data_IF_645606254425
#
_entry.id   IF_645606254425
#
_cell.length_a   1.000
_cell.length_b   1.000
_cell.length_c   1.000
_cell.angle_alpha   90.00
_cell.angle_beta   90.00
_cell.angle_gamma   90.00
#
_symmetry.space_group_name_H-M   'P 1'
#
loop_
_entity.id
_entity.type
_entity.pdbx_description
1 polymer ?
#
# COMPACT_ATOMS: atom_id res chain seq x y z
N UNK A 1 20.63 15.55 -21.18
CA UNK A 1 19.34 15.92 -21.24
C UNK A 1 19.25 16.41 -19.90
N UNK A 2 19.31 17.73 -19.59
CA UNK A 2 18.88 18.12 -17.87
C UNK A 2 17.72 17.75 -17.73
N UNK A 3 17.81 17.35 -16.37
CA UNK A 3 16.44 16.81 -15.71
C UNK A 3 15.78 17.97 -15.30
N UNK A 4 14.58 19.07 -15.47
CA UNK A 4 13.74 19.55 -14.71
C UNK A 4 13.77 19.26 -13.48
N UNK A 5 14.43 19.96 -12.15
CA UNK A 5 14.12 20.24 -11.19
C UNK A 5 12.61 19.67 -10.64
N UNK A 6 12.80 18.47 -9.75
CA UNK A 6 11.28 17.88 -9.28
C UNK A 6 10.45 19.09 -8.73
N UNK A 7 9.14 18.96 -9.09
CA UNK A 7 8.02 19.73 -9.02
C UNK A 7 8.10 19.45 -7.05
N UNK A 8 8.02 20.72 -6.30
CA UNK A 8 7.83 20.26 -5.00
C UNK A 8 6.38 19.74 -5.02
N UNK A 9 6.45 18.55 -3.77
CA UNK A 9 5.19 18.07 -3.44
C UNK A 9 4.39 19.26 -2.78
N UNK A 10 3.00 20.14 -3.47
CA UNK A 10 2.34 20.68 -2.83
C UNK A 10 1.19 19.85 -1.90
N UNK A 11 0.74 19.95 -0.65
CA UNK A 11 0.10 19.51 -0.34
C UNK A 11 -1.42 19.46 -0.43
N UNK A 12 -1.87 18.26 -0.86
CA UNK A 12 -3.00 18.15 -1.26
C UNK A 12 -4.15 19.11 -1.20
N UNK A 13 -4.78 19.83 -2.21
CA UNK A 13 -5.73 21.07 -1.85
C UNK A 13 -6.85 20.54 -1.42
N UNK A 14 -7.65 20.51 0.01
CA UNK A 14 -9.01 19.81 0.09
C UNK A 14 -9.80 20.14 -0.77
N UNK A 15 -9.87 21.11 -1.86
CA UNK A 15 -11.04 21.31 -2.67
C UNK A 15 -10.83 20.90 -3.73
N UNK A 16 -10.22 20.01 -4.10
CA UNK A 16 -9.49 19.29 -5.72
C UNK A 16 -10.54 18.25 -6.35
N UNK A 17 -10.90 18.66 -7.52
CA UNK A 17 -11.43 17.55 -8.07
C UNK A 17 -11.76 16.29 -7.81
N UNK A 18 -12.62 15.37 -7.89
CA UNK A 18 -12.93 13.72 -7.34
C UNK A 18 -11.52 13.36 -8.10
N UNK A 19 -10.69 12.68 -7.19
CA UNK A 19 -9.84 11.44 -8.11
C UNK A 19 -10.47 10.45 -8.77
N UNK A 20 -10.99 9.96 -9.69
CA UNK A 20 -11.65 9.27 -10.45
C UNK A 20 -10.49 8.01 -11.06
N UNK A 21 -10.38 6.93 -10.77
CA UNK A 21 -9.24 5.64 -11.72
C UNK A 21 -9.50 6.33 -13.17
N UNK A 22 -8.22 5.77 -13.65
CA UNK A 22 -8.18 5.72 -15.35
C UNK A 22 -8.57 4.53 -15.71
N UNK A 23 -8.80 3.17 -14.85
CA UNK A 23 -10.20 2.56 -15.51
C UNK A 23 -11.57 2.79 -15.52
N UNK A 24 -11.91 4.11 -15.35
CA UNK A 24 -13.29 4.12 -15.25
C UNK A 24 -14.25 3.71 -16.03
N UNK A 25 -13.63 3.48 -17.23
CA UNK A 25 -14.59 2.80 -18.43
C UNK A 25 -14.85 1.39 -18.55
N UNK A 26 -13.42 0.80 -18.12
CA UNK A 26 -13.39 -0.66 -18.11
C UNK A 26 -13.97 -0.87 -16.65
N UNK A 27 -14.08 -0.36 -15.75
CA UNK A 27 -15.01 -0.72 -14.60
C UNK A 27 -16.80 -0.13 -15.22
N UNK A 28 -16.98 0.21 -15.91
CA UNK A 28 -18.63 0.73 -16.31
C UNK A 28 -18.85 -0.24 -17.28
N UNK A 29 -17.87 -0.55 -17.77
CA UNK A 29 -18.45 -1.69 -18.99
C UNK A 29 -18.63 -3.12 -18.21
N UNK A 30 -18.06 -3.41 -16.71
CA UNK A 30 -18.44 -4.62 -15.69
C UNK A 30 -19.22 -4.31 -15.07
N UNK A 31 -20.08 -3.27 -15.40
CA UNK A 31 -21.29 -2.52 -14.26
C UNK A 31 -21.69 -2.64 -13.20
N UNK A 32 -19.61 -1.89 -12.62
CA UNK A 32 -19.24 -1.35 -11.89
C UNK A 32 -20.38 -0.09 -10.96
N UNK A 33 -20.67 -0.47 -9.79
CA UNK A 33 -21.05 0.65 -8.71
C UNK A 33 -19.58 1.17 -7.76
N UNK A 34 -20.28 2.38 -7.32
CA UNK A 34 -18.88 3.29 -7.32
C UNK A 34 -19.30 3.77 -5.95
N UNK A 35 -18.61 4.00 -4.65
CA UNK A 35 -18.83 4.60 -3.37
C UNK A 35 -17.54 5.44 -3.15
N UNK A 36 -17.79 6.33 -2.53
CA UNK A 36 -16.68 7.24 -1.96
C UNK A 36 -16.32 6.86 -0.33
N UNK A 37 -14.84 6.69 -0.24
CA UNK A 37 -14.27 6.16 0.48
C UNK A 37 -13.63 7.42 1.50
N UNK A 38 -13.14 8.88 0.40
CA UNK A 38 -12.62 9.81 1.18
C UNK A 38 -13.26 11.11 0.37
N UNK A 39 -12.86 11.96 1.06
CA UNK A 39 -13.34 13.80 0.56
C UNK A 39 -13.27 13.36 -1.14
N UNK A 40 -12.16 12.72 -1.31
CA UNK A 40 -11.85 13.25 -3.02
C UNK A 40 -11.31 11.97 -3.66
N UNK A 41 -12.17 10.86 -2.75
CA UNK A 41 -11.22 9.41 -3.76
C UNK A 41 -13.05 8.56 -4.09
N UNK A 42 -13.23 8.57 -5.50
CA UNK A 42 -14.41 7.14 -5.31
C UNK A 42 -13.88 5.74 -5.89
N UNK A 43 -14.23 4.86 -5.02
CA UNK A 43 -13.67 3.52 -5.84
C UNK A 43 -14.66 2.80 -5.79
N UNK A 44 -14.70 1.80 -6.90
CA UNK A 44 -15.33 0.35 -6.99
C UNK A 44 -16.19 -0.09 -5.76
N UNK A 45 -17.03 0.23 -5.91
CA UNK A 45 -17.86 -0.17 -4.22
C UNK A 45 -18.24 -2.17 -4.56
N UNK A 46 -18.40 -2.72 -5.50
CA UNK A 46 -18.60 -3.68 -6.48
C UNK A 46 -19.37 -3.76 -7.62
N UNK A 47 -19.26 -5.33 -7.98
CA UNK A 47 -19.50 -5.64 -10.10
C UNK A 47 -21.10 -6.42 -9.70
N UNK A 48 -21.68 -6.38 -8.46
CA UNK A 48 -23.01 -6.75 -8.25
C UNK A 48 -23.63 -7.20 -7.53
N UNK A 49 -22.62 -8.45 -6.70
CA UNK A 49 -23.36 -9.04 -5.91
C UNK A 49 -22.02 -9.38 -4.87
N UNK A 50 -21.58 -8.56 -3.73
CA UNK A 50 -20.30 -8.54 -2.75
C UNK A 50 -19.89 -9.66 -2.13
N UNK A 51 -21.01 -10.75 -1.74
CA UNK A 51 -20.92 -11.76 -1.50
C UNK A 51 -20.42 -13.03 -2.56
N UNK A 52 -21.00 -12.79 -3.43
CA UNK A 52 -20.25 -13.71 -4.46
C UNK A 52 -18.96 -13.16 -4.97
N UNK A 53 -18.79 -11.91 -5.17
CA UNK A 53 -17.76 -11.64 -5.10
C UNK A 53 -16.17 -11.62 -4.27
N UNK A 54 -16.53 -11.60 -2.32
CA UNK A 54 -16.03 -12.51 -1.49
C UNK A 54 -15.32 -13.95 -1.89
N UNK A 55 -16.65 -14.57 -2.03
CA UNK A 55 -16.51 -16.06 -2.22
C UNK A 55 -15.65 -16.67 -3.29
N UNK A 56 -15.94 -16.00 -4.38
CA UNK A 56 -15.07 -15.92 -5.81
C UNK A 56 -13.38 -15.68 -5.15
N UNK A 57 -13.23 -14.64 -4.95
CA UNK A 57 -11.66 -13.98 -3.93
C UNK A 57 -11.21 -15.49 -2.79
N UNK A 58 -12.12 -15.43 -1.94
CA UNK A 58 -11.67 -16.14 -1.00
C UNK A 58 -11.26 -18.12 -1.60
N UNK A 59 -11.97 -18.36 -2.79
CA UNK A 59 -11.33 -19.77 -3.13
C UNK A 59 -11.14 -19.87 -4.39
N UNK A 60 -10.43 -18.39 -5.18
CA UNK A 60 -9.76 -18.18 -6.34
C UNK A 60 -8.82 -16.98 -5.56
N UNK A 61 -9.32 -16.31 -7.48
CA UNK A 61 -8.44 -14.52 -7.49
C UNK A 61 -9.03 -14.09 -7.56
N UNK A 62 -8.70 -12.54 -6.80
CA UNK A 62 -9.55 -11.28 -7.30
C UNK A 62 -8.77 -10.53 -7.86
N UNK A 63 -9.62 -9.40 -8.75
CA UNK A 63 -8.61 -8.56 -9.25
C UNK A 63 -9.38 -7.09 -8.23
N UNK A 64 -8.35 -6.13 -7.81
CA UNK A 64 -9.18 -4.99 -7.84
C UNK A 64 -8.24 -3.70 -8.19
N UNK A 65 -8.84 -2.70 -8.45
CA UNK A 65 -8.23 -1.53 -8.91
C UNK A 65 -7.91 -0.67 -7.11
N UNK A 66 -6.73 -0.55 -7.25
CA UNK A 66 -6.39 0.07 -5.78
C UNK A 66 -5.74 2.04 -6.11
N UNK A 67 -6.29 2.48 -7.22
CA UNK A 67 -5.28 3.63 -7.49
C UNK A 67 -5.16 5.02 -6.66
N UNK A 68 -6.11 4.78 -5.63
CA UNK A 68 -6.52 5.75 -4.56
C UNK A 68 -5.20 5.88 -3.99
N UNK A 69 -4.34 4.50 -3.51
CA UNK A 69 -3.06 4.39 -2.53
C UNK A 69 -2.07 5.36 -3.39
N UNK A 70 -1.80 6.31 -2.12
CA UNK A 70 -0.65 7.15 -2.50
C UNK A 70 0.11 6.82 -2.27
N UNK A 71 1.48 6.87 -3.50
CA UNK A 71 2.84 6.47 -3.57
C UNK A 71 3.71 7.80 -3.60
N UNK A 72 4.65 7.73 -2.61
CA UNK A 72 5.52 8.47 -2.58
C UNK A 72 7.22 8.14 -2.67
N UNK A 73 8.08 8.89 -3.57
CA UNK A 73 9.35 8.35 -3.91
C UNK A 73 10.23 9.26 -2.64
N UNK A 74 11.12 8.33 -2.05
CA UNK A 74 12.01 8.85 -0.93
C UNK A 74 12.98 8.83 -1.32
N UNK A 75 14.30 9.43 -1.77
CA UNK A 75 15.49 9.56 -2.08
C UNK A 75 16.56 10.56 -2.06
N UNK A 76 17.78 10.20 -2.14
CA UNK A 76 19.04 11.05 -1.60
C UNK A 76 20.12 10.16 -1.07
N UNK A 77 20.88 10.70 -0.45
CA UNK A 77 22.06 9.55 0.18
C UNK A 77 21.94 9.05 1.97
N UNK A 78 20.83 10.00 2.25
CA UNK A 78 20.38 10.05 3.72
C UNK A 78 19.16 9.30 3.72
N UNK A 79 18.26 8.81 2.25
CA UNK A 79 16.84 8.18 2.63
C UNK A 79 16.49 7.30 3.60
N UNK A 80 17.61 6.67 3.84
CA UNK A 80 17.02 5.50 4.12
C UNK A 80 17.30 5.38 6.38
N UNK A 81 18.45 6.29 6.21
CA UNK A 81 18.57 6.39 7.72
C UNK A 81 17.77 7.91 7.99
N UNK A 82 17.16 8.76 7.40
CA UNK A 82 16.24 9.54 7.67
C UNK A 82 14.94 8.83 8.10
N UNK A 83 14.94 7.94 7.02
CA UNK A 83 13.44 7.81 7.14
C UNK A 83 13.07 6.30 8.40
N UNK A 84 14.29 5.88 8.52
CA UNK A 84 14.93 4.83 9.89
C UNK A 84 14.30 5.39 11.04
N UNK A 85 14.85 6.54 11.01
CA UNK A 85 14.43 7.33 12.12
C UNK A 85 12.62 8.36 12.21
N UNK A 86 11.77 8.16 11.18
CA UNK A 86 10.58 8.47 11.28
C UNK A 86 9.73 7.70 10.91
N UNK A 87 9.93 6.03 11.06
CA UNK A 87 8.86 5.00 11.65
C UNK A 87 9.13 3.96 12.23
N UNK A 88 8.60 2.83 12.65
CA UNK A 88 8.74 2.26 13.99
C UNK A 88 9.34 0.98 13.58
N UNK A 89 9.33 0.33 12.21
CA UNK A 89 10.64 -0.94 11.70
C UNK A 89 11.61 -0.25 11.19
N UNK A 90 12.27 -1.32 11.08
CA UNK A 90 13.68 -1.50 10.62
C UNK A 90 14.18 -1.27 9.11
N UNK A 91 14.81 0.03 8.72
CA UNK A 91 14.92 0.08 7.55
C UNK A 91 16.54 -0.19 7.17
N UNK A 92 17.05 0.03 7.99
CA UNK A 92 18.53 -0.18 8.08
C UNK A 92 19.06 -1.66 7.58
N UNK A 93 18.19 -2.61 8.20
CA UNK A 93 18.49 -4.18 7.73
C UNK A 93 17.65 -4.30 6.28
N UNK A 94 16.92 -3.59 5.67
CA UNK A 94 16.11 -3.76 4.94
C UNK A 94 17.00 -3.98 3.50
N UNK A 95 16.64 -4.95 2.84
CA UNK A 95 17.52 -4.96 1.82
C UNK A 95 16.84 -4.69 0.30
N UNK A 96 17.57 -4.47 -0.39
CA UNK A 96 16.94 -3.79 -1.45
C UNK A 96 15.96 -4.99 -2.41
N UNK A 97 15.00 -4.76 -3.36
CA UNK A 97 13.61 -5.77 -3.39
C UNK A 97 12.82 -6.50 -2.30
N UNK A 98 13.07 -5.58 -0.84
CA UNK A 98 12.32 -5.99 0.06
C UNK A 98 11.85 -4.82 0.26
N UNK A 99 10.13 -5.06 1.03
CA UNK A 99 9.65 -4.04 1.68
C UNK A 99 9.34 -3.79 3.50
N UNK A 100 8.92 -3.64 4.13
CA UNK A 100 8.43 -3.30 5.70
C UNK A 100 6.80 -2.91 5.76
N UNK A 101 6.19 -3.32 6.60
CA UNK A 101 5.10 -2.60 6.77
C UNK A 101 5.96 -2.11 8.35
N UNK A 102 5.23 -0.65 8.67
CA UNK A 102 5.77 0.57 9.77
C UNK A 102 4.93 1.16 9.87
N UNK A 103 4.84 1.76 11.09
CA UNK A 103 4.12 3.05 11.50
C UNK A 103 4.76 4.14 11.60
N UNK A 104 4.32 5.42 10.74
CA UNK A 104 4.53 6.84 11.18
C UNK A 104 3.70 7.25 12.41
N UNK A 105 4.44 7.72 13.26
CA UNK A 105 4.04 8.30 14.42
C UNK A 105 4.11 9.64 14.94
N UNK A 106 3.64 9.91 16.22
CA UNK A 106 3.78 11.49 16.82
C UNK A 106 5.02 11.23 17.74
N UNK A 107 5.19 12.06 18.39
CA UNK A 107 5.94 12.39 19.46
C UNK A 107 5.53 11.47 20.64
N UNK A 108 4.35 11.42 20.39
CA UNK A 108 3.79 10.64 22.02
C UNK A 108 3.30 9.15 21.28
N UNK A 109 3.67 8.60 20.22
CA UNK A 109 3.41 7.51 19.69
C UNK A 109 1.89 7.22 18.53
N UNK A 110 1.42 8.37 18.96
CA UNK A 110 -0.05 8.21 18.11
C UNK A 110 0.29 7.58 16.56
N UNK A 111 -0.52 7.01 15.56
CA UNK A 111 -0.52 5.87 14.50
C UNK A 111 -1.23 7.73 13.41
N UNK A 112 0.34 8.00 12.59
CA UNK A 112 -0.22 9.17 11.50
C UNK A 112 -0.28 8.42 10.07
N UNK A 113 -0.11 7.18 10.16
CA UNK A 113 -0.16 6.25 8.68
C UNK A 113 0.71 4.96 8.96
N UNK A 114 0.11 4.24 7.75
CA UNK A 114 0.82 2.80 8.20
C UNK A 114 1.42 2.28 6.95
N UNK A 115 2.68 3.16 6.52
CA UNK A 115 3.01 2.74 5.50
C UNK A 115 3.47 1.28 5.40
N UNK A 116 3.71 1.02 4.04
CA UNK A 116 4.20 -0.31 3.23
C UNK A 116 5.49 0.46 2.64
N UNK A 117 6.59 0.28 3.17
CA UNK A 117 7.81 0.92 2.13
C UNK A 117 8.82 -0.09 1.81
N UNK A 118 9.12 0.11 0.29
CA UNK A 118 9.78 -0.74 -0.67
C UNK A 118 10.98 -0.28 -1.17
N UNK A 119 12.27 -1.22 -1.02
CA UNK A 119 13.80 -0.59 -1.18
C UNK A 119 13.74 -0.78 -2.41
N UNK A 120 14.20 0.38 -3.55
CA UNK A 120 14.54 0.10 -4.80
C UNK A 120 16.18 0.55 -4.13
N UNK A 121 16.77 0.13 -5.55
CA UNK A 121 18.35 0.28 -5.66
C UNK A 121 18.53 2.16 -5.22
N UNK A 122 18.02 2.53 -5.48
CA UNK A 122 18.36 4.48 -5.39
C UNK A 122 17.42 5.13 -4.59
N UNK A 123 16.09 4.52 -3.78
CA UNK A 123 15.30 5.06 -3.37
C UNK A 123 14.19 4.16 -2.79
N UNK A 124 13.41 4.53 -1.95
CA UNK A 124 12.41 3.98 -1.46
C UNK A 124 10.78 4.20 -1.97
N UNK A 125 10.03 3.34 -1.70
CA UNK A 125 8.63 3.68 -2.19
C UNK A 125 7.97 3.91 -1.34
N UNK A 126 7.14 4.73 -0.55
CA UNK A 126 6.00 4.25 0.45
C UNK A 126 4.68 4.85 -0.30
N UNK A 127 3.93 3.13 0.31
CA UNK A 127 2.70 3.32 -0.24
C UNK A 127 2.31 3.53 1.16
N UNK A 128 0.73 4.39 0.75
CA UNK A 128 -0.26 4.82 2.06
C UNK A 128 -1.18 5.04 1.90
N UNK A 129 -2.45 4.82 2.81
CA UNK A 129 -3.79 5.25 2.78
C UNK A 129 -3.93 6.57 2.31
N UNK A 130 -4.95 7.36 1.58
CA UNK A 130 -5.15 8.59 1.40
C UNK A 130 -5.14 9.73 2.13
N UNK A 131 -6.05 9.26 3.56
CA UNK A 131 -6.04 9.74 4.48
C UNK A 131 -4.81 10.15 5.87
N UNK A 132 -3.90 9.04 5.25
CA UNK A 132 -2.55 9.23 6.03
C UNK A 132 -1.43 10.07 5.72
N UNK A 133 -1.45 10.72 3.86
CA UNK A 133 -0.02 10.97 3.32
C UNK A 133 -0.31 12.39 3.76
N UNK A 134 -0.98 13.01 3.75
CA UNK A 134 -0.97 14.76 4.21
C UNK A 134 0.03 14.61 5.79
N UNK A 135 -1.01 14.23 7.21
CA UNK A 135 -0.09 14.41 8.29
C UNK A 135 1.06 13.38 8.36
N UNK A 136 1.10 12.34 7.71
CA UNK A 136 2.56 11.75 7.65
C UNK A 136 3.47 12.11 6.56
N UNK A 137 3.14 13.05 5.75
CA UNK A 137 4.46 13.45 4.93
C UNK A 137 4.79 15.03 5.67
N UNK A 138 3.68 16.36 6.51
CA UNK A 138 3.81 16.96 6.98
C UNK A 138 4.69 16.64 7.78
N UNK A 139 4.30 15.54 8.53
CA UNK A 139 5.44 15.36 10.05
C UNK A 139 6.80 14.80 9.12
N UNK A 140 7.28 14.26 8.57
CA UNK A 140 8.43 13.80 7.88
C UNK A 140 9.16 14.73 7.47
N UNK A 141 8.35 16.07 6.40
CA UNK A 141 9.25 17.21 6.11
C UNK A 141 9.68 17.72 7.28
N UNK A 142 8.94 18.25 8.32
CA UNK A 142 9.33 18.92 9.61
C UNK A 142 10.74 18.59 10.04
N UNK A 143 11.11 17.09 10.00
CA UNK A 143 12.26 16.85 10.30
C UNK A 143 12.99 16.54 9.39
N UNK A 144 13.04 17.17 8.25
CA UNK A 144 14.10 17.24 7.49
C UNK A 144 15.04 18.49 7.62
N UNK A 145 15.98 18.68 8.22
CA UNK A 145 16.94 19.66 8.46
C UNK A 145 17.60 19.91 7.50
N UNK A 146 19.33 19.15 7.71
CA UNK A 146 20.36 18.82 6.97
C UNK A 146 20.60 17.52 6.18
N UNK A 147 19.81 16.67 5.85
CA UNK A 147 19.75 15.50 5.70
C UNK A 147 19.35 15.67 3.92
N UNK A 148 20.03 14.95 3.28
CA UNK A 148 20.19 15.03 2.00
C UNK A 148 18.84 13.85 1.51
N UNK A 149 17.99 14.58 1.42
CA UNK A 149 16.58 13.63 1.46
C UNK A 149 15.41 14.21 0.43
N UNK A 150 14.90 13.73 -0.69
CA UNK A 150 13.56 14.23 -1.44
C UNK A 150 12.41 13.72 -0.85
N UNK A 151 11.73 13.60 -1.18
CA UNK A 151 10.07 13.15 -0.56
C UNK A 151 9.17 13.73 -1.78
N UNK A 152 8.79 12.89 -3.00
CA UNK A 152 8.28 13.24 -4.28
C UNK A 152 7.03 12.49 -4.47
N UNK A 153 6.08 13.26 -4.58
CA UNK A 153 4.71 12.45 -4.46
C UNK A 153 4.96 11.86 -6.23
N UNK A 154 4.51 10.90 -6.56
CA UNK A 154 4.15 9.70 -7.31
C UNK A 154 3.16 8.90 -7.74
N UNK A 155 1.67 9.38 -7.06
CA UNK A 155 0.50 8.87 -6.80
C UNK A 155 0.24 8.93 -8.21
N UNK A 156 0.53 10.10 -8.80
CA UNK A 156 0.02 10.08 -9.74
C UNK A 156 0.25 9.34 -11.66
N UNK A 157 1.35 9.54 -11.46
CA UNK A 157 2.06 8.80 -12.36
C UNK A 157 1.82 6.87 -12.00
N UNK A 158 2.03 6.32 -10.98
CA UNK A 158 1.97 4.90 -10.71
C UNK A 158 0.85 4.42 -10.12
N UNK A 159 0.17 3.48 -10.62
CA UNK A 159 -1.10 2.95 -10.15
C UNK A 159 -0.78 1.59 -9.47
N UNK A 160 -1.54 1.36 -8.63
CA UNK A 160 -1.77 -0.11 -7.74
C UNK A 160 -2.74 -0.92 -8.40
N UNK A 161 -2.64 -2.07 -9.20
CA UNK A 161 -3.41 -3.04 -8.71
C UNK A 161 -2.88 -4.23 -8.11
N UNK A 162 -4.40 -5.03 -7.51
CA UNK A 162 -4.08 -6.12 -6.40
C UNK A 162 -4.48 -7.49 -6.79
N UNK A 163 -3.76 -8.33 -7.19
CA UNK A 163 -4.25 -9.50 -6.84
C UNK A 163 -4.34 -10.39 -5.86
N UNK A 164 -5.60 -10.73 -5.45
CA UNK A 164 -6.23 -11.54 -3.98
C UNK A 164 -6.15 -12.32 -3.75
N UNK A 165 -5.92 -13.74 -3.31
CA UNK A 165 -7.23 -15.12 -3.11
C UNK A 165 -5.76 -16.15 -3.21
N UNK A 166 -6.25 -17.05 -2.85
CA UNK A 166 -5.35 -18.47 -2.67
C UNK A 166 -4.47 -18.75 -4.04
N UNK A 167 -5.26 -18.37 -4.92
CA UNK A 167 -4.45 -18.71 -6.54
C UNK A 167 -4.08 -17.52 -7.05
N UNK A 168 -3.70 -16.23 -6.52
CA UNK A 168 -3.17 -15.01 -7.07
C UNK A 168 -1.95 -15.33 -7.80
N UNK A 169 -0.87 -15.80 -7.46
CA UNK A 169 0.38 -15.79 -7.70
C UNK A 169 -0.07 -17.20 -9.43
N UNK A 170 -0.43 -18.05 -9.35
CA UNK A 170 -1.56 -18.19 -10.36
C UNK A 170 -1.83 -17.83 -11.93
N UNK A 171 -2.17 -16.54 -11.38
CA UNK A 171 -3.09 -16.14 -12.04
C UNK A 171 -2.28 -15.32 -12.55
N UNK A 172 -1.41 -14.38 -12.29
CA UNK A 172 -0.22 -13.41 -12.66
C UNK A 172 0.80 -14.42 -13.20
N UNK A 173 1.38 -15.29 -13.55
CA UNK A 173 2.13 -16.23 -13.85
C UNK A 173 1.71 -16.81 -15.52
N UNK A 174 0.24 -17.11 -15.06
CA UNK A 174 -0.56 -17.31 -16.54
C UNK A 174 -0.34 -16.10 -17.49
N UNK A 175 -0.34 -15.10 -17.38
CA UNK A 175 -0.34 -13.91 -18.29
C UNK A 175 0.95 -12.74 -17.80
N UNK A 176 1.92 -13.60 -17.10
CA UNK A 176 2.82 -12.99 -17.42
C UNK A 176 4.10 -13.50 -18.51
N UNK A 177 5.40 -12.43 -19.15
CA UNK A 177 6.08 -13.22 -19.97
C UNK A 177 7.34 -13.50 -19.60
N UNK A 178 7.63 -13.36 -18.87
CA UNK A 178 9.02 -14.50 -17.67
C UNK A 178 7.85 -15.32 -16.60
N UNK A 179 9.26 -15.99 -16.42
CA UNK A 179 8.67 -16.41 -14.95
C UNK A 179 9.06 -15.80 -13.86
N UNK A 180 7.95 -16.15 -13.20
CA UNK A 180 7.65 -15.36 -11.97
C UNK A 180 7.81 -16.44 -10.63
N UNK A 181 9.03 -16.05 -9.78
CA UNK A 181 8.88 -16.90 -8.65
C UNK A 181 7.83 -17.01 -7.93
N UNK A 182 8.30 -18.31 -6.51
CA UNK A 182 7.75 -17.26 -5.29
C UNK A 182 8.21 -16.14 -4.83
N UNK A 183 7.75 -15.17 -4.41
CA UNK A 183 8.08 -14.18 -3.43
C UNK A 183 8.26 -14.71 -1.65
N UNK A 184 8.70 -14.22 -0.75
CA UNK A 184 9.16 -13.91 0.35
C UNK A 184 7.98 -12.99 0.86
N UNK A 185 7.39 -12.51 1.86
CA UNK A 185 6.38 -11.72 2.61
C UNK A 185 7.26 -10.10 2.38
N UNK A 186 6.69 -9.54 1.93
CA UNK A 186 6.83 -7.95 1.42
C UNK A 186 8.09 -8.02 0.09
N UNK A 187 8.40 -8.75 -0.40
CA UNK A 187 9.71 -9.14 -1.53
C UNK A 187 8.70 -8.52 -2.59
N UNK A 188 9.61 -8.43 -3.65
CA UNK A 188 9.22 -7.83 -4.81
C UNK A 188 10.14 -8.00 -5.73
N UNK A 189 9.46 -8.24 -7.01
CA UNK A 189 10.32 -8.08 -8.21
C UNK A 189 9.88 -7.74 -9.91
N UNK A 190 10.55 -7.36 -10.77
CA UNK A 190 10.57 -6.72 -12.00
C UNK A 190 9.79 -8.18 -12.89
N UNK A 191 8.47 -7.91 -13.44
CA UNK A 191 7.69 -9.14 -13.81
C UNK A 191 7.44 -7.83 -15.25
N UNK A 192 7.29 -8.46 -16.32
CA UNK A 192 7.16 -8.29 -17.69
C UNK A 192 5.41 -8.93 -17.64
N UNK A 193 4.39 -8.09 -18.16
CA UNK A 193 2.92 -8.42 -18.25
C UNK A 193 2.51 -7.81 -19.32
N UNK A 194 2.40 -8.54 -20.63
CA UNK A 194 1.83 -8.03 -22.33
C UNK A 194 2.81 -7.16 -22.42
N UNK A 195 4.00 -7.17 -22.48
CA UNK A 195 5.08 -6.71 -22.94
C UNK A 195 4.89 -5.28 -22.07
N UNK A 196 4.38 -4.60 -20.52
CA UNK A 196 4.62 -3.72 -20.31
C UNK A 196 5.86 -4.68 -18.56
N UNK A 197 6.57 -3.52 -18.12
CA UNK A 197 7.53 -3.46 -17.06
C UNK A 197 6.29 -3.67 -15.55
N UNK A 198 6.02 -4.33 -14.78
CA UNK A 198 5.48 -4.21 -13.63
C UNK A 198 6.04 -4.55 -12.29
N UNK A 199 6.41 -3.73 -10.99
CA UNK A 199 6.51 -4.82 -10.10
C UNK A 199 5.50 -4.76 -9.46
N UNK A 200 5.72 -6.68 -8.77
CA UNK A 200 4.97 -7.13 -8.06
C UNK A 200 5.72 -7.49 -7.08
N UNK A 201 4.46 -7.08 -5.93
CA UNK A 201 5.34 -7.22 -4.75
C UNK A 201 4.11 -8.17 -4.03
N UNK A 202 4.79 -9.07 -2.81
CA UNK A 202 3.53 -9.88 -2.34
C UNK A 202 3.63 -8.86 -0.98
N UNK A 203 1.98 -8.32 -0.89
CA UNK A 203 1.79 -7.80 0.20
C UNK A 203 1.11 -8.06 1.44
N UNK A 204 0.00 -9.50 1.19
CA UNK A 204 -0.55 -10.29 1.68
C UNK A 204 -2.12 -9.35 2.91
N UNK A 205 -2.07 -8.21 2.09
CA UNK A 205 -2.82 -7.41 3.30
C UNK A 205 -4.40 -8.15 3.54
N UNK A 206 -4.64 -8.86 3.30
CA UNK A 206 -5.70 -9.53 3.26
C UNK A 206 -5.81 -10.98 4.01
N UNK A 207 -4.82 -11.06 4.76
CA UNK A 207 -4.56 -12.42 5.79
C UNK A 207 -4.03 -13.25 5.05
N UNK A 208 -3.70 -13.44 3.53
CA UNK A 208 -3.63 -14.53 2.76
C UNK A 208 -3.04 -14.13 1.39
N UNK A 209 -2.28 -14.92 0.74
CA UNK A 209 -2.05 -14.58 -0.58
C UNK A 209 -2.71 -13.18 -1.20
N UNK A 210 -1.32 -12.07 -1.15
CA UNK A 210 -2.49 -11.11 -2.02
C UNK A 210 -0.72 -10.43 -3.01
N UNK A 211 -0.96 -10.10 -3.71
CA UNK A 211 0.34 -9.42 -4.68
C UNK A 211 -0.44 -7.98 -5.18
N UNK A 212 0.56 -6.92 -4.52
CA UNK A 212 0.05 -5.31 -5.36
C UNK A 212 1.37 -5.22 -6.84
N UNK A 213 0.24 -4.99 -7.50
CA UNK A 213 1.56 -4.77 -8.77
C UNK A 213 1.37 -3.33 -9.01
N UNK A 214 2.53 -2.68 -9.18
CA UNK A 214 2.86 -0.99 -9.06
C UNK A 214 2.97 -0.77 -10.37
N UNK A 215 2.58 -0.23 -10.95
CA UNK A 215 2.70 0.14 -12.88
C UNK A 215 2.55 1.94 -13.14
N UNK A 216 3.21 2.29 -13.87
CA UNK A 216 3.36 3.41 -14.36
C UNK A 216 1.49 3.29 -15.48
N UNK A 217 1.12 4.13 -15.71
CA UNK A 217 -0.14 5.38 -16.08
C UNK A 217 -0.16 4.39 -17.09
N UNK A 218 0.84 3.89 -18.38
CA UNK A 218 0.91 3.40 -19.72
C UNK A 218 0.16 2.26 -19.57
N UNK A 219 0.81 1.87 -18.48
CA UNK A 219 0.60 -0.13 -18.55
C UNK A 219 -0.47 -0.12 -17.78
N UNK A 220 -1.20 0.37 -17.22
CA UNK A 220 -2.91 -0.07 -16.46
C UNK A 220 -3.67 -0.71 -17.14
N UNK A 221 -3.87 -0.07 -18.44
CA UNK A 221 -5.04 -0.69 -18.68
C UNK A 221 -4.56 -2.07 -19.68
N UNK A 222 -3.55 -1.88 -20.41
CA UNK A 222 -3.10 -3.63 -20.83
C UNK A 222 -2.66 -4.46 -19.81
N UNK A 223 -2.41 -4.15 -18.54
CA UNK A 223 -2.12 -4.76 -17.41
C UNK A 223 -3.52 -4.99 -17.13
N UNK A 224 -4.49 -4.24 -16.91
CA UNK A 224 -5.87 -5.02 -16.15
C UNK A 224 -6.63 -6.27 -17.71
N UNK A 225 -6.56 -5.43 -18.34
CA UNK A 225 -7.14 -6.27 -19.62
C UNK A 225 -6.58 -7.82 -19.58
N UNK A 226 -4.85 -7.75 -19.66
CA UNK A 226 -4.10 -8.91 -19.93
C UNK A 226 -4.36 -9.99 -18.97
N UNK A 227 -4.84 -9.47 -17.72
CA UNK A 227 -5.08 -10.38 -16.69
C UNK A 227 -6.75 -10.82 -16.45
N UNK A 228 -7.61 -10.04 -16.81
CA UNK A 228 -9.00 -10.94 -17.25
C UNK A 228 -9.27 -11.49 -18.18
N UNK A 229 -8.09 -11.64 -19.41
CA UNK A 229 -8.02 -12.77 -20.31
C UNK A 229 -6.82 -13.82 -19.85
N UNK A 230 -6.57 -13.92 -18.72
CA UNK A 230 -6.44 -15.14 -18.60
C UNK A 230 -7.10 -16.17 -18.19
N UNK A 231 -6.55 -17.60 -18.65
CA UNK A 231 -7.18 -18.54 -18.69
C UNK A 231 -8.23 -18.83 -17.65
N UNK A 232 -9.67 -19.46 -18.67
CA UNK A 232 -10.58 -19.73 -17.19
C UNK A 232 -10.59 -19.96 -16.03
N UNK A 233 -9.62 -21.11 -15.79
CA UNK A 233 -9.39 -21.47 -14.80
C UNK A 233 -8.23 -20.90 -13.74
N UNK A 234 -8.21 -20.12 -14.09
CA UNK A 234 -6.84 -18.74 -13.26
C UNK A 234 -7.28 -17.69 -13.22
N UNK A 235 -8.13 -17.26 -13.51
CA UNK A 235 -8.99 -16.18 -13.75
C UNK A 235 -9.35 -15.21 -12.89
N UNK A 236 -8.58 -14.18 -12.66
CA UNK A 236 -8.84 -13.23 -11.59
C UNK A 236 -10.27 -12.76 -11.60
N UNK A 237 -11.26 -13.06 -10.81
CA UNK A 237 -12.79 -12.10 -10.57
C UNK A 237 -12.32 -10.73 -10.25
N UNK A 238 -12.63 -9.72 -11.25
CA UNK A 238 -13.26 -8.54 -10.89
C UNK A 238 -13.92 -7.99 -9.35
N UNK A 239 -13.20 -7.37 -8.44
CA UNK A 239 -14.29 -7.40 -7.21
C UNK A 239 -13.94 -5.74 -6.64
N UNK A 240 -15.12 -5.35 -5.39
CA UNK A 240 -14.77 -3.91 -5.09
C UNK A 240 -14.55 -4.17 -3.39
N UNK A 241 -14.68 -2.61 -3.07
CA UNK A 241 -14.22 -2.08 -1.85
C UNK A 241 -15.01 -2.96 -0.44
N UNK A 242 -16.29 -3.34 -0.74
CA UNK A 242 -16.91 -4.32 0.11
C UNK A 242 -16.46 -5.47 0.18
N UNK A 243 -15.64 -6.31 -0.34
CA UNK A 243 -15.37 -8.02 -0.75
C UNK A 243 -13.73 -7.84 -0.24
N UNK A 244 -13.34 -6.82 -0.55
CA UNK A 244 -11.93 -6.04 0.00
C UNK A 244 -12.14 -5.90 1.97
N UNK A 245 -13.12 -5.19 2.45
CA UNK A 245 -13.22 -4.76 3.19
C UNK A 245 -13.72 -6.12 4.51
N UNK A 246 -14.45 -7.16 3.61
CA UNK A 246 -14.97 -8.35 4.25
C UNK A 246 -14.14 -9.46 4.46
N UNK A 247 -13.01 -9.18 3.17
CA UNK A 247 -11.62 -10.49 3.71
C UNK A 247 -10.38 -9.85 4.33
N UNK A 248 -10.32 -8.48 4.49
CA UNK A 248 -9.28 -7.66 5.58
C UNK A 248 -10.00 -7.72 6.96
N UNK A 249 -11.38 -7.72 7.17
CA UNK A 249 -11.94 -8.21 8.71
C UNK A 249 -12.23 -9.59 9.19
N UNK A 250 -12.45 -10.78 8.41
CA UNK A 250 -12.15 -11.71 8.70
C UNK A 250 -10.70 -12.07 9.01
N UNK A 251 -9.59 -11.60 8.43
CA UNK A 251 -8.43 -11.91 8.55
C UNK A 251 -7.70 -10.83 9.77
N UNK A 252 -8.57 -9.99 10.17
CA UNK A 252 -7.94 -9.11 11.83
C UNK A 252 -6.92 -8.07 10.95
N UNK A 253 -7.16 -7.76 9.73
CA UNK A 253 -6.20 -6.58 9.06
C UNK A 253 -7.05 -5.50 8.91
N UNK A 254 -6.08 -4.42 9.62
CA UNK A 254 -6.65 -3.23 9.81
C UNK A 254 -6.39 -2.35 8.45
N UNK A 255 -7.40 -1.28 8.46
CA UNK A 255 -7.46 -0.48 7.88
C UNK A 255 -6.94 1.26 8.40
N UNK A 256 -6.12 1.94 7.89
CA UNK A 256 -6.00 3.73 8.48
C UNK A 256 -7.07 4.18 7.54
N UNK A 257 -7.81 4.91 8.53
CA UNK A 257 -9.22 5.88 8.67
C UNK A 257 -10.18 5.07 9.04
N UNK A 258 -10.17 3.72 9.03
CA UNK A 258 -11.23 2.93 9.47
C UNK A 258 -11.00 2.58 11.09
N UNK A 259 -10.15 1.56 11.21
CA UNK A 259 -9.70 0.50 11.98
C UNK A 259 -8.87 1.21 13.14
N UNK A 260 -7.71 1.77 12.20
CA UNK A 260 -6.79 2.57 12.61
C UNK A 260 -6.58 4.49 12.55
N UNK A 261 -6.12 4.93 13.33
CA UNK A 261 -6.29 6.29 13.63
C UNK A 261 -5.28 7.19 14.01
N UNK A 262 -4.77 8.12 14.11
CA UNK A 262 -4.53 9.26 15.12
C UNK A 262 -4.30 9.38 16.56
N UNK A 263 -5.70 8.77 16.79
CA UNK A 263 -5.88 8.43 18.20
C UNK A 263 -5.65 7.48 18.81
N UNK A 264 -5.34 6.38 18.12
CA UNK A 264 -4.71 4.97 18.64
C UNK A 264 -3.11 4.72 18.65
N UNK A 265 -2.55 3.71 19.39
CA UNK A 265 -1.11 4.01 19.65
C UNK A 265 -1.06 2.06 18.99
N UNK A 266 0.00 1.50 18.60
CA UNK A 266 0.37 0.32 17.50
C UNK A 266 -0.48 -0.73 18.75
N UNK A 267 -0.04 -0.64 20.00
CA UNK A 267 -0.72 -1.72 20.42
C UNK A 267 -2.29 -2.01 21.19
N UNK A 268 -2.67 -0.61 20.76
CA UNK A 268 -4.66 -0.42 20.58
C UNK A 268 -4.57 -1.26 19.74
N UNK A 269 -4.26 -1.46 18.68
CA UNK A 269 -4.55 -1.63 17.18
C UNK A 269 -3.81 -3.30 16.74
N UNK A 270 -3.65 -3.77 18.01
CA UNK A 270 -3.06 -5.25 17.97
C UNK A 270 -1.82 -5.41 16.62
N UNK A 271 -0.91 -4.38 16.07
CA UNK A 271 -0.69 -4.54 14.78
C UNK A 271 1.30 -4.27 15.31
N UNK A 272 1.48 -4.39 16.58
CA UNK A 272 2.82 -4.14 16.90
C UNK A 272 4.35 -5.73 16.20
N UNK A 273 3.44 -6.77 16.51
CA UNK A 273 4.03 -7.97 16.16
C UNK A 273 4.91 -7.46 14.54
N UNK A 274 3.83 -6.73 13.72
CA UNK A 274 4.28 -6.77 12.09
C UNK A 274 4.92 -5.41 12.12
N UNK A 275 4.63 -4.30 12.92
CA UNK A 275 5.04 -2.86 12.52
C UNK A 275 5.72 -1.96 13.42
N UNK A 276 6.42 -2.95 14.61
CA UNK A 276 7.39 -2.32 15.13
C UNK A 276 8.55 -3.28 15.63
N UNK A 277 9.65 -2.67 15.15
CA UNK A 277 10.79 -2.97 15.86
C UNK A 277 11.20 -2.62 17.27
N UNK A 278 11.07 -3.30 17.98
CA UNK A 278 11.99 -2.97 19.23
C UNK A 278 13.72 -2.97 19.35
N UNK A 279 14.00 -3.35 18.32
CA UNK A 279 15.22 -3.88 18.61
C UNK A 279 16.39 -2.40 17.81
N UNK A 280 15.48 -2.07 16.68
CA UNK A 280 15.84 -1.20 15.98
C UNK A 280 16.50 0.22 17.02
N UNK A 281 17.05 0.94 16.13
CA UNK A 281 17.85 2.57 16.88
C UNK A 281 16.35 3.07 16.89
N UNK A 282 16.44 4.68 17.65
CA UNK A 282 15.71 5.46 17.48
C UNK A 282 14.69 5.86 16.67
N UNK A 283 13.40 5.87 17.23
CA UNK A 283 12.53 7.01 16.11
C UNK A 283 11.43 7.35 17.33
N UNK A 284 10.62 8.37 16.45
CA UNK A 284 9.98 9.32 16.67
C UNK A 284 8.79 8.51 17.50
N UNK A 285 8.36 8.88 18.86
CA UNK A 285 7.49 8.57 19.57
C UNK A 285 7.55 7.03 20.29
N UNK A 286 9.11 6.56 19.71
CA UNK A 286 9.42 5.08 20.41
C UNK A 286 9.24 5.21 21.81
N UNK A 287 9.41 6.33 23.11
CA UNK A 287 10.06 5.95 24.50
C UNK A 287 8.01 6.09 24.90
N UNK A 288 7.17 6.11 24.23
CA UNK A 288 5.72 5.76 24.72
C UNK A 288 5.34 4.39 24.35
N UNK A 289 5.98 4.17 23.22
CA UNK A 289 5.58 2.64 22.50
C UNK A 289 6.23 1.49 23.61
N UNK A 290 7.80 1.97 23.43
CA UNK A 290 8.71 0.78 24.49
C UNK A 290 8.20 0.78 25.78
N UNK A 291 7.72 1.83 26.60
CA UNK A 291 7.03 2.31 27.84
C UNK A 291 5.74 1.00 27.91
N UNK A 292 5.02 1.31 27.26
CA UNK A 292 4.08 0.41 27.00
C UNK A 292 4.11 -1.10 26.70
N UNK A 293 4.83 -1.58 26.09
CA UNK A 293 5.35 -2.77 25.85
C UNK A 293 5.99 -3.56 26.79
N UNK A 294 7.02 -2.99 27.76
CA UNK A 294 7.37 -3.12 28.82
C UNK A 294 7.04 -3.64 29.92
N UNK A 295 6.02 -2.32 30.40
CA UNK A 295 5.52 -2.31 31.48
C UNK A 295 3.74 -1.86 31.42
N UNK A 296 3.61 -1.67 30.72
CA UNK A 296 2.34 -1.34 30.44
C UNK A 296 1.14 -1.79 29.89
N UNK A 297 -0.36 -1.86 29.61
CA UNK A 297 -1.31 -2.37 28.71
C UNK A 297 -1.74 -1.05 28.27
N UNK A 298 -2.19 -1.64 27.11
CA UNK A 298 -3.01 -0.57 26.44
C UNK A 298 -4.17 -0.25 26.80
N UNK A 299 -4.71 1.14 26.73
CA UNK A 299 -6.15 1.40 27.74
C UNK A 299 -7.51 0.80 27.01
N UNK A 300 -7.35 0.51 25.54
CA UNK A 300 -8.14 -0.33 25.15
C UNK A 300 -7.46 -1.11 23.97
N UNK A 301 -8.38 -2.22 23.47
CA UNK A 301 -7.37 -2.89 22.14
C UNK A 301 -8.75 -3.80 21.44
N UNK A 302 -8.18 -3.45 19.85
CA UNK A 302 -9.40 -3.90 19.03
C UNK A 302 -9.18 -5.34 19.09
N UNK A 303 -10.80 -5.36 19.34
CA UNK A 303 -11.24 -7.70 19.19
C UNK A 303 -11.97 -7.98 18.18
#
# INVERSE_FOLDING_TARGET
>A
MAMEPPTPFLLRNPGACMAVTSLIDQHRALDAKFTQIAPEHVVVNHYGDPLAEHRAVARGAGLIDRYYRSKLRVAGGDAVRFLNGQVTNDLAHLEVGHGVYALATDAKGHCLGDPYIYRFPDSLMVDLEPSATNPTVASWRHHIIADDVTLTDITGDMHTLSVVGPRALEAIRAVADTEVGELAPLAFAGVGIGGQQVVVARSDFTGGPAYDLFLWTQALIPVWNRLLAAPEKVRPTPFGDIALSSLMAEAGVVRYGRDLTDKNLPQEAGIEERAVSYTKGCYLGQEVICRIHSQGHPTRTLV
#
